data_IF_498203870473
#
_entry.id   IF_498203870473
#
_cell.length_a   1.000
_cell.length_b   1.000
_cell.length_c   1.000
_cell.angle_alpha   90.00
_cell.angle_beta   90.00
_cell.angle_gamma   90.00
#
_symmetry.space_group_name_H-M   'P 1'
#
loop_
_entity.id
_entity.type
_entity.pdbx_description
1 polymer ?
#
# COMPACT_ATOMS: atom_id res chain seq x y z
N UNK A 1 7.06 12.64 -18.87
CA UNK A 1 6.84 11.71 -19.26
C UNK A 1 5.45 11.32 -18.04
N UNK A 2 4.90 10.40 -18.45
CA UNK A 2 4.09 9.72 -17.28
C UNK A 2 3.84 8.72 -16.70
N UNK A 3 4.08 8.88 -15.03
CA UNK A 3 4.21 7.39 -14.44
C UNK A 3 2.97 7.28 -13.94
N UNK A 4 2.60 5.81 -13.84
CA UNK A 4 1.53 5.36 -13.27
C UNK A 4 2.19 4.38 -12.13
N UNK A 5 1.15 4.93 -10.85
CA UNK A 5 1.13 3.64 -9.66
C UNK A 5 0.65 3.18 -9.30
N UNK A 6 0.23 1.66 -9.09
CA UNK A 6 -0.22 1.44 -8.30
C UNK A 6 -0.87 0.96 -6.92
N UNK A 7 -1.92 0.90 -6.45
CA UNK A 7 -2.22 0.76 -4.74
C UNK A 7 -3.04 -0.32 -4.67
N UNK A 8 -2.71 -0.86 -3.12
CA UNK A 8 -3.64 -1.82 -2.69
C UNK A 8 -3.64 -1.45 -1.40
N UNK A 9 -5.14 -1.34 -1.12
CA UNK A 9 -5.69 -1.13 0.29
C UNK A 9 -5.77 -2.77 0.96
N UNK A 10 -5.14 -2.84 2.02
CA UNK A 10 -4.92 -3.53 2.73
C UNK A 10 -5.32 -3.56 4.22
N UNK A 11 -5.98 -4.81 5.08
CA UNK A 11 -6.21 -4.43 6.12
C UNK A 11 -4.55 -4.71 7.07
N UNK A 12 -4.44 -3.79 7.89
CA UNK A 12 -3.13 -3.65 8.87
C UNK A 12 -3.22 -4.88 9.62
N UNK A 13 -1.71 -5.86 8.90
CA UNK A 13 -1.25 -6.86 9.17
C UNK A 13 -1.09 -7.36 10.34
N UNK A 14 -0.69 -6.36 11.63
CA UNK A 14 -0.61 -6.18 13.02
C UNK A 14 -1.46 -6.46 13.62
N UNK A 15 -2.71 -6.19 13.02
CA UNK A 15 -4.09 -6.38 14.05
C UNK A 15 -4.94 -7.06 13.52
N UNK A 16 -4.32 -8.50 12.79
CA UNK A 16 -5.00 -9.13 12.13
C UNK A 16 -4.82 -10.73 13.11
N UNK A 17 -5.83 -11.27 13.36
CA UNK A 17 -5.78 -12.42 14.54
C UNK A 17 -6.24 -13.21 13.70
N UNK A 18 -5.77 -14.96 14.50
CA UNK A 18 -6.71 -16.23 13.93
C UNK A 18 -7.46 -16.69 14.64
N UNK A 19 -8.43 -16.50 14.44
CA UNK A 19 -9.65 -17.47 15.23
C UNK A 19 -9.46 -18.91 15.85
N UNK A 20 -9.09 -18.93 17.01
CA UNK A 20 -8.46 -20.34 17.82
C UNK A 20 -9.51 -21.26 17.42
N UNK A 21 -11.36 -21.10 16.91
CA UNK A 21 -11.90 -22.45 16.70
C UNK A 21 -12.02 -22.87 15.71
N UNK A 22 -11.50 -22.12 14.35
CA UNK A 22 -11.81 -22.29 13.08
C UNK A 22 -10.81 -22.41 12.03
N UNK A 23 -9.27 -21.24 12.79
CA UNK A 23 -8.48 -21.22 12.09
C UNK A 23 -8.46 -19.73 10.93
N UNK A 24 -10.05 -19.38 10.83
CA UNK A 24 -10.55 -18.37 10.12
C UNK A 24 -9.50 -16.75 10.54
N UNK A 25 -9.74 -15.91 9.55
CA UNK A 25 -8.39 -14.91 10.06
C UNK A 25 -9.53 -13.99 10.60
N UNK A 26 -8.98 -13.09 11.52
CA UNK A 26 -10.42 -11.93 12.15
C UNK A 26 -9.60 -10.65 11.97
N UNK A 27 -10.21 -9.75 11.08
CA UNK A 27 -9.95 -8.63 10.66
C UNK A 27 -10.78 -7.50 11.25
N UNK A 28 -11.35 -7.64 12.73
CA UNK A 28 -12.28 -6.90 13.23
C UNK A 28 -11.47 -5.36 13.20
N UNK A 29 -10.37 -5.63 13.77
CA UNK A 29 -9.25 -4.65 14.26
C UNK A 29 -8.55 -3.97 13.67
N UNK A 30 -8.27 -4.79 12.61
CA UNK A 30 -7.10 -4.45 11.12
C UNK A 30 -7.82 -2.69 10.46
N UNK A 31 -7.23 -1.58 10.76
CA UNK A 31 -8.04 -0.60 9.90
C UNK A 31 -6.82 -0.99 7.96
N UNK A 32 -7.86 -0.01 7.48
CA UNK A 32 -7.10 -0.06 6.39
C UNK A 32 -6.07 0.52 5.83
N UNK A 33 -5.22 0.27 5.24
CA UNK A 33 -3.45 0.81 5.11
C UNK A 33 -3.15 0.37 3.78
N UNK A 34 -2.74 1.59 3.09
CA UNK A 34 -2.28 1.17 1.78
C UNK A 34 -0.47 0.54 2.15
N UNK A 35 -0.47 -0.79 0.96
CA UNK A 35 0.36 -1.45 1.38
C UNK A 35 1.73 -1.07 1.01
N UNK A 36 2.37 -1.73 2.06
CA UNK A 36 3.96 -1.22 2.52
C UNK A 36 4.71 -1.08 1.02
N UNK A 37 4.63 -2.14 0.19
CA UNK A 37 5.52 -2.11 -1.23
C UNK A 37 4.82 -1.13 -1.88
N UNK A 38 3.52 -1.02 -1.99
CA UNK A 38 3.19 0.18 -3.05
C UNK A 38 3.30 1.99 -2.37
N UNK A 39 3.71 2.06 -0.89
CA UNK A 39 4.46 3.26 -0.65
C UNK A 39 5.52 3.46 -0.96
N UNK A 40 5.99 2.31 -1.47
CA UNK A 40 7.89 2.55 -2.23
C UNK A 40 7.67 2.55 -3.54
N UNK A 41 6.42 1.72 -3.96
CA UNK A 41 6.40 2.36 -5.39
C UNK A 41 6.11 4.10 -5.63
N UNK A 42 5.12 4.12 -4.84
CA UNK A 42 4.76 5.65 -4.41
C UNK A 42 5.83 6.78 -4.81
N UNK A 43 6.64 6.20 -3.85
CA UNK A 43 8.02 7.29 -3.16
C UNK A 43 8.74 6.98 -4.38
N UNK A 44 9.45 6.18 -5.01
CA UNK A 44 10.62 6.04 -5.77
C UNK A 44 9.51 6.97 -7.36
N UNK A 45 8.01 6.94 -7.88
CA UNK A 45 7.74 7.59 -8.47
C UNK A 45 8.09 9.45 -8.38
N UNK A 46 7.56 9.40 -7.01
CA UNK A 46 8.35 11.12 -6.92
C UNK A 46 9.06 11.17 -6.97
N UNK A 47 10.48 10.34 -6.27
CA UNK A 47 11.63 10.86 -6.96
C UNK A 47 12.17 10.81 -8.31
N UNK A 48 11.61 9.71 -9.17
CA UNK A 48 11.72 10.38 -10.09
C UNK A 48 10.85 11.35 -10.99
N UNK A 49 9.64 12.02 -10.37
CA UNK A 49 9.25 13.16 -11.01
C UNK A 49 10.41 14.60 -10.24
N UNK A 50 10.70 14.41 -9.15
CA UNK A 50 11.78 15.77 -9.12
C UNK A 50 13.19 15.82 -9.55
N UNK A 51 13.20 14.63 -10.50
CA UNK A 51 14.42 14.69 -11.75
C UNK A 51 14.19 15.06 -13.19
N UNK A 52 12.67 14.71 -13.25
CA UNK A 52 12.33 15.60 -14.65
C UNK A 52 10.96 16.40 -14.70
N UNK A 53 11.51 17.43 -14.62
CA UNK A 53 10.51 18.96 -14.93
C UNK A 53 9.18 18.79 -15.11
N UNK A 54 9.24 17.95 -16.18
CA UNK A 54 7.51 17.88 -16.81
C UNK A 54 7.04 16.18 -16.33
N UNK A 55 7.61 15.53 -15.74
CA UNK A 55 7.00 14.04 -14.81
C UNK A 55 6.05 14.31 -14.22
N UNK A 56 4.91 13.50 -14.54
CA UNK A 56 3.73 13.42 -14.13
C UNK A 56 3.47 12.05 -13.22
N UNK A 57 3.01 12.02 -11.66
CA UNK A 57 2.51 10.62 -11.86
C UNK A 57 1.19 10.66 -11.26
N UNK A 58 0.54 9.49 -11.46
CA UNK A 58 -0.84 9.34 -11.39
C UNK A 58 -0.81 7.99 -10.79
#
# INVERSE_FOLDING_TARGET
MKIITCYKCVPDEQDIAVNNADGSLDFSKADAKISQYDLNAIEAACQLKQQAAEAQVT
#
